data_IF_244972467881
#
_entry.id   IF_244972467881
#
_cell.length_a   1.000
_cell.length_b   1.000
_cell.length_c   1.000
_cell.angle_alpha   90.00
_cell.angle_beta   90.00
_cell.angle_gamma   90.00
#
_symmetry.space_group_name_H-M   'P 1'
#
loop_
_entity.id
_entity.type
_entity.pdbx_description
1 polymer ?
#
# COMPACT_ATOMS: atom_id res chain seq x y z
N UNK A 1 12.83 2.70 24.14
CA UNK A 1 12.47 1.50 23.72
C UNK A 1 11.13 1.15 23.19
N UNK A 2 10.30 0.88 22.53
CA UNK A 2 8.77 0.72 22.71
C UNK A 2 8.42 0.29 23.81
N UNK A 3 9.22 -1.28 24.33
CA UNK A 3 8.48 -2.18 25.40
C UNK A 3 8.67 -1.07 26.90
N UNK A 4 9.61 0.53 26.53
CA UNK A 4 9.53 0.89 27.82
C UNK A 4 8.31 2.14 28.04
N UNK A 5 7.45 1.73 26.65
CA UNK A 5 6.62 3.30 26.41
C UNK A 5 4.92 2.73 26.88
N UNK A 6 5.20 0.99 26.71
CA UNK A 6 4.15 0.41 26.79
C UNK A 6 4.08 -0.49 28.54
N UNK A 7 5.20 -0.13 28.55
CA UNK A 7 5.16 -0.83 30.61
C UNK A 7 4.73 0.43 30.99
N UNK A 8 5.36 1.51 30.60
CA UNK A 8 5.19 2.89 31.74
C UNK A 8 3.07 2.84 31.45
N UNK A 9 2.61 2.86 30.43
CA UNK A 9 1.17 3.12 30.18
C UNK A 9 0.65 1.94 30.81
N UNK A 10 0.95 0.59 31.30
CA UNK A 10 0.28 -0.37 32.15
C UNK A 10 0.55 0.00 33.75
N UNK A 11 1.81 0.93 33.74
CA UNK A 11 1.80 1.09 35.13
C UNK A 11 1.40 2.49 35.92
N UNK A 12 1.12 3.00 35.33
CA UNK A 12 0.02 4.37 35.27
C UNK A 12 -1.18 3.98 35.22
N UNK A 13 -1.94 2.72 34.32
CA UNK A 13 -3.23 3.70 33.67
C UNK A 13 -4.19 3.30 34.96
N UNK A 14 -4.24 3.27 35.60
CA UNK A 14 -5.20 3.32 37.34
C UNK A 14 -5.17 4.94 36.89
N UNK A 15 -4.02 5.67 37.28
CA UNK A 15 -3.81 7.00 37.32
C UNK A 15 -4.48 7.82 36.54
N UNK A 16 -4.60 7.59 35.26
CA UNK A 16 -4.85 8.23 33.37
C UNK A 16 -5.95 7.47 33.47
N UNK A 17 -6.51 6.66 33.74
CA UNK A 17 -7.36 6.15 32.83
C UNK A 17 -8.84 6.57 32.77
N UNK A 18 -9.57 7.00 33.85
CA UNK A 18 -10.39 8.44 34.04
C UNK A 18 -10.28 9.70 32.83
N UNK A 19 -9.01 9.86 32.96
CA UNK A 19 -8.94 11.31 32.42
C UNK A 19 -9.03 11.15 30.69
N UNK A 20 -8.39 9.91 30.77
CA UNK A 20 -8.40 9.14 29.24
C UNK A 20 -9.79 9.41 28.51
N UNK A 21 -10.34 8.45 29.61
CA UNK A 21 -12.21 8.58 28.85
C UNK A 21 -12.17 9.89 29.17
N UNK A 22 -12.51 10.51 29.72
CA UNK A 22 -12.75 12.02 29.84
C UNK A 22 -12.88 12.76 28.53
N UNK A 23 -11.36 12.54 28.21
CA UNK A 23 -10.30 13.24 26.64
C UNK A 23 -11.50 12.48 25.52
N UNK A 24 -11.59 11.26 25.92
CA UNK A 24 -12.32 10.76 24.40
C UNK A 24 -13.64 10.91 24.13
N UNK A 25 -14.72 11.31 25.46
CA UNK A 25 -15.96 11.81 25.49
C UNK A 25 -15.81 13.08 25.08
N UNK A 26 -14.93 13.56 24.95
CA UNK A 26 -14.78 15.18 23.68
C UNK A 26 -14.73 15.47 23.16
N UNK A 27 -14.36 14.18 22.18
CA UNK A 27 -14.02 14.36 20.69
C UNK A 27 -15.24 14.07 19.84
N UNK A 28 -15.52 14.81 19.30
CA UNK A 28 -16.30 14.69 18.24
C UNK A 28 -15.79 14.69 16.71
N UNK A 29 -17.00 13.88 15.38
CA UNK A 29 -16.38 13.57 14.37
C UNK A 29 -15.68 14.94 13.60
N UNK A 30 -16.18 16.19 13.99
CA UNK A 30 -15.65 17.55 13.28
C UNK A 30 -14.58 18.01 14.18
N UNK A 31 -13.77 17.37 14.99
CA UNK A 31 -12.80 17.76 15.73
C UNK A 31 -11.74 17.55 14.36
N UNK A 32 -10.74 18.68 14.87
CA UNK A 32 -9.25 18.51 13.56
C UNK A 32 -8.62 17.15 14.52
N UNK A 33 -8.13 16.33 13.46
CA UNK A 33 -7.13 15.36 14.25
C UNK A 33 -6.24 15.33 13.23
N UNK A 34 -6.08 16.20 11.92
CA UNK A 34 -4.42 16.15 11.44
C UNK A 34 -4.06 17.19 10.83
N UNK A 35 -3.36 17.79 10.91
CA UNK A 35 -2.81 18.97 9.79
C UNK A 35 -1.76 18.15 8.70
N UNK A 36 -2.40 18.55 7.61
CA UNK A 36 -1.21 18.28 6.48
C UNK A 36 -0.71 19.53 5.45
N UNK A 37 0.45 19.87 5.68
CA UNK A 37 1.01 20.84 5.02
C UNK A 37 1.23 20.72 3.26
N UNK A 38 0.64 21.41 2.74
CA UNK A 38 1.08 21.19 1.03
C UNK A 38 2.02 22.34 0.39
N UNK A 39 2.56 21.98 -0.44
CA UNK A 39 3.63 23.23 -1.23
C UNK A 39 2.32 24.03 -1.65
N UNK A 40 1.43 25.29 -1.13
CA UNK A 40 1.29 25.90 -2.07
C UNK A 40 1.46 26.59 -3.17
N UNK A 41 0.84 26.65 -4.09
CA UNK A 41 1.34 27.61 -5.69
C UNK A 41 1.44 29.07 -5.32
N UNK A 42 1.90 29.27 -3.99
CA UNK A 42 2.02 31.15 -3.85
C UNK A 42 3.13 31.01 -2.95
N UNK A 43 4.25 29.58 -2.92
CA UNK A 43 5.20 29.38 -2.32
C UNK A 43 5.02 29.18 -0.43
N UNK A 44 4.15 29.75 -0.33
CA UNK A 44 3.57 29.42 1.59
C UNK A 44 2.74 28.32 1.43
N UNK A 45 3.30 27.09 2.51
CA UNK A 45 3.27 26.09 2.78
C UNK A 45 1.61 26.37 3.84
N UNK A 46 0.28 25.59 3.01
CA UNK A 46 -1.04 25.74 3.47
C UNK A 46 -1.17 24.34 4.22
N UNK A 47 -1.71 24.97 5.56
CA UNK A 47 -1.97 23.51 6.63
C UNK A 47 -3.44 22.71 6.07
N UNK A 48 -3.50 21.58 5.73
CA UNK A 48 -5.17 21.22 5.45
C UNK A 48 -5.23 20.33 7.11
N UNK A 49 -6.65 21.27 6.83
CA UNK A 49 -7.09 20.48 8.18
C UNK A 49 -7.99 19.71 7.95
N UNK A 50 -8.45 18.01 8.62
CA UNK A 50 -8.82 17.03 8.23
C UNK A 50 -9.24 16.62 9.65
N UNK A 51 -10.83 16.24 9.95
CA UNK A 51 -11.37 16.10 10.68
C UNK A 51 -11.46 14.85 11.04
N UNK A 52 -11.92 13.79 12.09
CA UNK A 52 -11.79 12.39 12.68
C UNK A 52 -13.49 12.30 11.31
N UNK A 53 -13.61 13.18 10.91
CA UNK A 53 -15.13 12.41 10.18
C UNK A 53 -14.51 12.22 8.60
N UNK A 54 -13.89 13.53 7.85
CA UNK A 54 -12.97 13.34 6.45
C UNK A 54 -11.82 12.00 6.70
N UNK A 55 -11.22 11.21 7.57
CA UNK A 55 -10.39 9.74 7.45
C UNK A 55 -11.08 9.03 7.96
N UNK A 56 -12.01 8.89 8.83
CA UNK A 56 -12.94 7.61 8.86
C UNK A 56 -13.87 7.09 7.65
N UNK A 57 -14.96 8.29 7.13
CA UNK A 57 -15.69 8.53 6.02
C UNK A 57 -14.88 7.82 4.81
N UNK A 58 -13.48 8.52 4.49
CA UNK A 58 -12.47 7.72 3.24
C UNK A 58 -11.96 6.69 3.63
N UNK A 59 -11.46 6.19 4.26
CA UNK A 59 -11.30 4.84 4.56
C UNK A 59 -12.08 3.51 4.23
N UNK A 60 -13.60 4.13 5.39
CA UNK A 60 -14.25 3.25 4.95
C UNK A 60 -14.92 2.75 3.57
N UNK A 61 -14.79 4.10 2.84
CA UNK A 61 -15.44 3.95 1.28
C UNK A 61 -14.14 2.68 0.93
N UNK A 62 -13.21 3.07 1.26
CA UNK A 62 -11.68 2.53 1.02
C UNK A 62 -11.92 1.22 0.87
N UNK A 63 -12.21 1.15 2.20
CA UNK A 63 -12.89 -0.67 2.71
C UNK A 63 -14.05 -1.27 1.84
N UNK A 64 -14.66 -0.31 1.62
CA UNK A 64 -15.87 -1.07 0.61
C UNK A 64 -15.62 -1.96 -0.75
N UNK A 65 -14.86 -0.91 -1.43
CA UNK A 65 -14.03 -1.11 -2.66
C UNK A 65 -12.96 -2.32 -2.69
N UNK A 66 -11.74 -2.30 -2.12
CA UNK A 66 -10.61 -2.80 -1.14
C UNK A 66 -11.02 -3.77 -0.20
N UNK A 67 -11.67 -4.60 0.01
CA UNK A 67 -12.24 -5.83 0.37
C UNK A 67 -10.79 -6.81 1.46
N UNK A 68 -10.03 -6.25 1.72
CA UNK A 68 -8.85 -6.71 2.74
C UNK A 68 -9.45 -7.58 3.91
N UNK A 69 -8.96 -8.55 4.17
CA UNK A 69 -9.19 -9.28 5.50
C UNK A 69 -7.99 -9.59 6.40
N UNK A 70 -8.22 -9.97 7.51
CA UNK A 70 -7.22 -10.78 8.34
C UNK A 70 -6.13 -11.73 8.38
N UNK A 71 -6.23 -12.45 7.17
CA UNK A 71 -5.46 -13.40 6.60
C UNK A 71 -4.78 -12.86 5.77
N UNK A 72 -4.80 -11.58 5.11
CA UNK A 72 -3.86 -10.59 4.28
C UNK A 72 -2.77 -9.79 4.89
N UNK A 73 -2.11 -9.85 3.96
CA UNK A 73 -0.78 -9.22 3.92
C UNK A 73 -0.84 -7.46 3.48
N UNK A 74 -0.54 -6.55 4.02
CA UNK A 74 -0.50 -5.57 3.79
C UNK A 74 1.38 -4.93 3.48
N UNK A 75 1.63 -4.12 2.15
CA UNK A 75 2.99 -4.00 1.97
C UNK A 75 2.68 -1.97 2.30
N UNK A 76 3.19 -1.78 3.05
CA UNK A 76 2.91 -0.01 3.08
C UNK A 76 4.16 0.86 2.78
N UNK A 77 4.45 1.67 1.42
CA UNK A 77 5.16 1.80 0.84
C UNK A 77 5.00 3.69 0.87
N UNK A 78 4.19 4.42 1.48
CA UNK A 78 3.85 5.71 1.02
C UNK A 78 4.29 6.21 2.16
N UNK A 79 5.22 7.55 2.22
CA UNK A 79 5.35 7.99 3.92
C UNK A 79 3.95 8.08 3.97
N UNK A 80 4.19 8.00 5.73
CA UNK A 80 3.28 8.09 6.58
C UNK A 80 2.63 10.08 6.90
N UNK A 81 3.53 10.66 6.49
CA UNK A 81 2.96 11.98 6.57
C UNK A 81 2.19 12.83 5.42
N UNK A 82 2.45 11.81 4.38
CA UNK A 82 1.51 11.84 2.91
C UNK A 82 -0.08 11.24 3.29
N UNK A 83 -1.47 11.82 3.06
CA UNK A 83 -2.38 11.74 3.41
C UNK A 83 -2.90 10.27 3.18
N UNK A 84 -2.38 9.82 1.77
CA UNK A 84 -2.59 8.54 0.87
C UNK A 84 -2.17 7.61 1.71
N UNK A 85 -0.88 7.49 2.26
CA UNK A 85 -0.19 6.41 3.08
C UNK A 85 -0.96 6.27 4.07
N UNK A 86 -1.08 7.27 4.85
CA UNK A 86 -2.22 7.39 6.25
C UNK A 86 -3.44 6.20 5.75
N UNK A 87 -3.79 6.73 4.90
CA UNK A 87 -5.38 6.17 4.73
C UNK A 87 -4.97 4.95 4.34
N UNK A 88 -4.37 3.57 3.90
CA UNK A 88 -3.93 3.01 3.47
C UNK A 88 -3.91 2.19 5.00
N UNK A 89 -3.21 3.14 5.72
CA UNK A 89 -2.32 2.32 6.80
C UNK A 89 -4.25 1.98 7.91
N UNK A 90 -5.17 3.06 7.78
CA UNK A 90 -6.15 3.04 8.74
C UNK A 90 -7.16 2.14 8.00
N UNK A 91 -7.08 1.91 7.12
CA UNK A 91 -8.23 0.96 6.16
C UNK A 91 -7.52 -0.70 6.47
N UNK A 92 -6.70 -0.63 6.55
CA UNK A 92 -5.74 -2.31 7.02
C UNK A 92 -5.74 -2.49 8.39
N UNK A 93 -5.63 -1.39 9.54
CA UNK A 93 -5.97 -1.46 10.72
C UNK A 93 -7.59 -1.76 10.67
N UNK A 94 -8.29 -1.01 10.50
CA UNK A 94 -10.21 -1.19 10.39
C UNK A 94 -10.10 -2.76 9.94
N UNK A 95 -9.77 -2.91 9.18
CA UNK A 95 -9.84 -4.98 8.42
C UNK A 95 -9.22 -6.20 8.76
N UNK A 96 -8.53 -5.27 10.06
CA UNK A 96 -7.73 -6.20 10.91
C UNK A 96 -6.16 -7.13 9.93
N UNK A 97 -6.26 -6.58 9.18
CA UNK A 97 -4.91 -6.87 7.82
C UNK A 97 -3.58 -6.81 8.57
N UNK A 98 -2.56 -7.89 8.38
CA UNK A 98 -1.18 -7.44 8.62
C UNK A 98 -0.54 -6.60 8.11
N UNK A 99 0.08 -5.49 8.65
CA UNK A 99 0.50 -4.31 7.97
C UNK A 99 2.17 -4.59 7.98
N UNK A 100 2.74 -4.44 6.76
CA UNK A 100 4.57 -4.35 7.06
C UNK A 100 4.98 -3.11 6.00
N UNK A 101 5.97 -2.54 6.91
CA UNK A 101 6.56 -1.61 6.39
C UNK A 101 7.79 -1.00 5.71
N UNK A 102 7.60 -0.96 3.94
CA UNK A 102 9.02 -0.78 3.53
C UNK A 102 10.10 -0.12 4.34
N UNK A 103 11.12 -0.48 3.82
CA UNK A 103 12.62 0.38 4.83
C UNK A 103 12.37 1.27 4.09
N UNK A 104 12.24 1.62 2.89
CA UNK A 104 13.01 2.17 1.80
C UNK A 104 12.62 2.09 0.63
N UNK A 105 12.43 3.37 -0.61
CA UNK A 105 12.49 3.35 -1.79
C UNK A 105 13.59 2.10 -2.78
N UNK A 106 14.47 1.41 -2.35
CA UNK A 106 15.45 0.89 -2.80
C UNK A 106 15.31 -0.55 -2.58
N UNK A 107 14.46 -0.80 -1.24
CA UNK A 107 14.31 -2.31 -0.20
C UNK A 107 12.83 -2.90 -1.01
N UNK A 108 12.01 -2.02 -1.72
CA UNK A 108 10.74 -2.30 -1.98
C UNK A 108 10.56 -4.08 -2.65
N UNK A 109 11.35 -4.07 -4.01
CA UNK A 109 11.77 -5.36 -4.72
C UNK A 109 11.88 -6.39 -3.62
N UNK A 110 12.66 -5.95 -2.75
CA UNK A 110 13.42 -7.28 -2.08
C UNK A 110 12.24 -7.19 -1.15
N UNK A 111 11.32 -6.15 -0.12
CA UNK A 111 9.96 -6.27 0.47
C UNK A 111 9.56 -7.13 0.33
N UNK A 112 9.00 -6.73 -0.78
CA UNK A 112 7.86 -7.81 -2.13
C UNK A 112 8.22 -9.18 -1.94
N UNK A 113 9.34 -9.43 -2.17
CA UNK A 113 9.63 -10.95 -2.45
C UNK A 113 9.56 -11.38 -1.32
N UNK A 114 10.09 -10.93 0.16
CA UNK A 114 9.34 -11.49 1.57
C UNK A 114 8.60 -11.45 2.08
N UNK A 115 7.85 -10.31 1.82
CA UNK A 115 6.61 -10.38 2.59
C UNK A 115 5.67 -11.12 2.03
N UNK A 116 5.75 -11.29 0.57
CA UNK A 116 4.27 -11.76 -0.65
C UNK A 116 3.17 -11.08 -0.20
N UNK A 117 3.43 -9.60 0.02
CA UNK A 117 1.89 -8.69 -0.05
C UNK A 117 0.74 -9.23 -0.98
N UNK A 118 -0.50 -9.14 -0.31
CA UNK A 118 -1.38 -9.23 -1.64
C UNK A 118 -2.29 -7.97 -1.78
N UNK A 119 -1.54 -6.72 -0.87
CA UNK A 119 -1.78 -5.54 -1.65
C UNK A 119 -0.71 -4.02 -0.96
N UNK A 120 -0.82 -3.59 -1.72
CA UNK A 120 0.06 -2.17 -1.27
C UNK A 120 -0.39 -0.76 -1.99
N UNK A 121 -0.18 0.42 -1.39
CA UNK A 121 -0.51 1.75 -1.97
C UNK A 121 0.69 1.92 -2.84
N UNK A 122 0.63 2.51 -3.72
CA UNK A 122 1.58 3.20 -4.52
C UNK A 122 1.27 4.34 -5.62
N UNK A 123 2.33 5.18 -5.81
CA UNK A 123 1.37 6.46 -6.57
C UNK A 123 2.22 5.70 -7.97
N UNK A 124 1.69 6.49 -9.33
CA UNK A 124 2.26 6.49 -10.48
C UNK A 124 3.45 6.07 -10.77
N UNK A 125 4.45 7.36 -10.16
CA UNK A 125 6.11 7.19 -10.28
C UNK A 125 6.67 5.70 -9.23
N UNK A 126 5.83 5.32 -8.58
CA UNK A 126 6.83 3.57 -8.08
C UNK A 126 6.60 3.08 -9.13
N UNK A 127 5.12 2.96 -9.65
CA UNK A 127 4.84 1.58 -10.60
C UNK A 127 6.16 1.88 -11.62
N UNK A 128 6.01 3.17 -12.34
CA UNK A 128 7.15 3.19 -13.00
C UNK A 128 8.34 2.52 -13.12
N UNK A 129 8.94 2.93 -12.00
CA UNK A 129 10.15 2.44 -11.69
C UNK A 129 9.96 1.29 -10.95
N UNK A 130 8.82 0.15 -10.70
CA UNK A 130 8.91 -0.74 -10.92
C UNK A 130 9.20 -1.55 -12.29
N UNK A 131 8.38 -1.15 -13.12
CA UNK A 131 8.21 -1.67 -14.25
C UNK A 131 9.03 -0.92 -15.11
N UNK A 132 10.39 -0.41 -14.70
CA UNK A 132 11.22 -0.20 -15.84
C UNK A 132 12.48 -0.91 -15.04
N UNK A 133 12.49 -1.28 -13.75
CA UNK A 133 13.06 -1.84 -13.46
C UNK A 133 13.02 -3.59 -13.51
N UNK A 134 12.21 -3.88 -14.01
CA UNK A 134 11.15 -5.35 -14.25
C UNK A 134 11.73 -5.15 -15.94
N UNK A 135 11.76 -4.19 -16.89
CA UNK A 135 11.64 -4.58 -18.27
C UNK A 135 13.54 -4.17 -17.92
N UNK A 136 14.29 -3.56 -17.42
CA UNK A 136 16.21 -3.53 -17.24
C UNK A 136 16.24 -4.78 -16.92
N UNK A 137 16.04 -5.74 -16.08
CA UNK A 137 16.38 -6.83 -15.68
C UNK A 137 15.76 -7.79 -16.92
N UNK A 138 14.67 -7.66 -17.64
CA UNK A 138 14.55 -8.40 -19.01
C UNK A 138 15.51 -8.53 -20.04
N UNK A 139 16.12 -7.09 -20.32
CA UNK A 139 16.99 -6.52 -21.15
C UNK A 139 18.42 -7.29 -20.71
N UNK A 140 18.62 -7.93 -19.98
CA UNK A 140 19.44 -8.51 -19.60
C UNK A 140 20.08 -10.22 -19.66
N UNK A 141 18.55 -10.45 -19.99
CA UNK A 141 18.76 -11.82 -20.39
C UNK A 141 18.76 -12.40 -22.10
N UNK A 142 19.44 -13.64 -22.11
CA UNK A 142 19.82 -13.79 -23.31
C UNK A 142 18.89 -15.14 -24.19
N UNK A 143 19.00 -15.23 -25.11
CA UNK A 143 18.01 -16.24 -25.81
C UNK A 143 17.29 -16.29 -25.25
N UNK A 144 16.46 -17.77 -25.40
CA UNK A 144 15.31 -18.15 -25.40
C UNK A 144 14.56 -17.39 -24.33
N UNK A 145 14.99 -17.59 -23.07
CA UNK A 145 14.49 -16.72 -21.74
C UNK A 145 14.57 -15.18 -21.94
N UNK A 146 14.76 -14.38 -22.92
CA UNK A 146 14.49 -12.79 -23.33
C UNK A 146 13.51 -13.28 -24.44
N UNK A 147 13.48 -13.89 -25.24
CA UNK A 147 11.91 -14.18 -25.94
C UNK A 147 10.67 -14.23 -25.14
N UNK A 148 10.78 -15.12 -24.36
CA UNK A 148 9.48 -15.47 -23.65
C UNK A 148 9.09 -14.23 -22.50
N UNK A 149 9.96 -13.69 -21.99
CA UNK A 149 10.12 -12.57 -20.99
C UNK A 149 9.28 -11.68 -21.84
N UNK A 150 9.87 -11.08 -22.79
CA UNK A 150 9.00 -10.29 -23.59
C UNK A 150 7.97 -10.33 -24.38
N UNK A 151 7.85 -11.65 -24.83
CA UNK A 151 6.89 -12.44 -25.09
C UNK A 151 5.60 -12.00 -23.57
N UNK A 152 5.96 -12.12 -22.62
CA UNK A 152 5.13 -11.99 -21.54
C UNK A 152 4.62 -10.62 -21.39
N UNK A 153 5.55 -9.87 -21.45
CA UNK A 153 5.66 -8.05 -21.48
C UNK A 153 3.88 -7.85 -22.01
N UNK A 154 4.54 -8.41 -23.38
CA UNK A 154 4.00 -7.82 -24.60
C UNK A 154 2.27 -8.47 -24.87
N UNK A 155 2.21 -9.81 -24.04
CA UNK A 155 0.52 -9.78 -23.77
C UNK A 155 0.47 -9.03 -22.35
N UNK A 156 0.57 -9.01 -21.15
CA UNK A 156 0.50 -7.91 -20.47
C UNK A 156 -0.02 -6.67 -20.52
N UNK A 157 0.73 -6.48 -21.80
CA UNK A 157 0.23 -4.79 -22.14
C UNK A 157 -0.87 -4.75 -23.22
N UNK A 158 -1.60 -5.90 -23.54
CA UNK A 158 -2.73 -6.12 -24.56
C UNK A 158 -3.57 -6.44 -23.39
N UNK A 159 -3.75 -6.18 -22.40
CA UNK A 159 -4.58 -6.38 -21.06
C UNK A 159 -5.44 -5.45 -21.24
N UNK A 160 -6.96 -5.48 -21.13
CA UNK A 160 -8.10 -4.50 -21.19
C UNK A 160 -8.92 -5.39 -20.27
N UNK A 161 -9.01 -4.45 -18.72
CA UNK A 161 -10.00 -4.58 -17.67
C UNK A 161 -11.73 -4.75 -18.13
N UNK A 162 -12.02 -3.96 -19.31
CA UNK A 162 -13.67 -3.97 -19.35
C UNK A 162 -13.57 -4.40 -21.04
N UNK A 163 -12.85 -5.48 -21.64
CA UNK A 163 -13.30 -6.10 -22.79
C UNK A 163 -13.27 -7.58 -22.49
N UNK A 164 -14.74 -8.21 -23.34
CA UNK A 164 -14.65 -9.50 -23.44
C UNK A 164 -13.36 -10.13 -24.01
N UNK A 165 -12.60 -10.04 -23.02
CA UNK A 165 -10.96 -10.93 -23.89
C UNK A 165 -11.06 -12.20 -24.55
N UNK A 166 -11.20 -12.72 -25.50
CA UNK A 166 -11.41 -13.42 -26.12
C UNK A 166 -11.03 -14.99 -25.39
N UNK A 167 -11.52 -16.34 -25.40
CA UNK A 167 -11.48 -17.25 -25.05
C UNK A 167 -10.02 -17.74 -24.43
N UNK A 168 -9.24 -17.66 -25.68
CA UNK A 168 -7.76 -17.70 -25.73
C UNK A 168 -7.02 -17.10 -24.76
N UNK A 169 -7.81 -15.65 -24.71
CA UNK A 169 -7.00 -14.56 -23.95
C UNK A 169 -7.19 -15.45 -22.44
N UNK A 170 -8.37 -15.68 -22.39
CA UNK A 170 -8.84 -15.80 -20.79
C UNK A 170 -7.65 -17.70 -20.42
N UNK A 171 -7.34 -18.35 -20.93
CA UNK A 171 -7.06 -19.65 -21.14
C UNK A 171 -5.07 -19.41 -20.83
N UNK A 172 -4.67 -18.16 -21.34
CA UNK A 172 -3.27 -18.03 -21.42
C UNK A 172 -3.04 -16.73 -20.49
N UNK A 173 -3.94 -15.89 -19.80
CA UNK A 173 -3.96 -15.22 -18.81
C UNK A 173 -4.47 -16.00 -17.26
N UNK A 174 -4.50 -17.25 -17.78
CA UNK A 174 -4.66 -17.61 -16.14
C UNK A 174 -2.82 -17.13 -15.03
N UNK A 175 -3.67 -15.91 -15.07
CA UNK A 175 -2.86 -15.01 -14.19
C UNK A 175 -1.84 -15.15 -13.53
N UNK A 176 -2.10 -16.83 -12.81
CA UNK A 176 -0.64 -17.91 -11.70
C UNK A 176 0.37 -18.18 -12.69
N UNK A 177 -0.04 -18.07 -14.13
CA UNK A 177 1.42 -18.54 -15.06
C UNK A 177 2.11 -17.42 -15.27
N UNK A 178 1.72 -16.26 -16.10
CA UNK A 178 2.33 -14.71 -15.78
C UNK A 178 2.87 -14.41 -14.89
N UNK A 179 2.24 -14.27 -13.81
CA UNK A 179 2.98 -13.84 -12.25
C UNK A 179 3.86 -14.67 -12.30
N UNK A 180 3.78 -16.05 -12.09
CA UNK A 180 5.13 -16.87 -12.18
C UNK A 180 5.81 -17.36 -12.67
N UNK A 181 5.69 -16.82 -14.50
CA UNK A 181 6.71 -16.68 -15.43
C UNK A 181 7.37 -15.43 -15.06
N UNK A 182 7.52 -13.97 -15.07
CA UNK A 182 7.70 -13.17 -14.69
C UNK A 182 8.65 -13.39 -13.09
N UNK A 183 7.69 -13.58 -11.80
CA UNK A 183 8.45 -13.86 -10.66
C UNK A 183 9.60 -14.76 -11.16
N UNK A 184 9.54 -15.69 -11.61
CA UNK A 184 10.79 -16.69 -11.71
C UNK A 184 12.15 -16.46 -12.66
N UNK A 185 11.91 -15.49 -13.88
CA UNK A 185 12.65 -14.84 -14.43
C UNK A 185 13.48 -13.76 -13.84
N UNK A 186 12.66 -13.07 -12.95
CA UNK A 186 13.09 -12.03 -11.95
C UNK A 186 13.91 -12.21 -10.63
N UNK A 187 13.22 -13.74 -10.10
CA UNK A 187 13.93 -14.25 -9.06
C UNK A 187 15.23 -15.41 -9.89
N UNK A 188 16.18 -15.17 -10.91
CA UNK A 188 17.40 -15.74 -10.66
C UNK A 188 18.33 -14.47 -11.48
#
# INVERSE_FOLDING_TARGET
>A
PWKMVVQLGIDTKSKWIDKVNEIKDTITPKDCVSLIYTSGTTGTPKGVMLSHENLVQNFLAAAKVFQLTADQRYLSILPLCHVGGRLGNYQTQYSGTSIYYAENMGTIAADMKEIRPHGFDAVPRILEKIYDTIISNGKKLTGVKKKLFFWAVDLGLKYKIDSESSWWYKQNMNIRIHTKIILYICNK
#
